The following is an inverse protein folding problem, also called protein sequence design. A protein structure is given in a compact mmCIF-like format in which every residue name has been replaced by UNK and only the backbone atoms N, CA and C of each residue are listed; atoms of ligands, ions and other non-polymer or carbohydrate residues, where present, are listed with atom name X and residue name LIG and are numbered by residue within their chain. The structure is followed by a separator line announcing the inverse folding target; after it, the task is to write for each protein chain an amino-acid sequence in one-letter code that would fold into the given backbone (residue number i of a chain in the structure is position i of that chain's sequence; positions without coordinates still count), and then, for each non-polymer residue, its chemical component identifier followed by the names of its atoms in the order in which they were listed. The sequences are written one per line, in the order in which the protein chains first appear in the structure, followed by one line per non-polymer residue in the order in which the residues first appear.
data_IF_943919367550
#
_entry.id   IF_943919367550
#
_cell.length_a   1.000
_cell.length_b   1.000
_cell.length_c   1.000
_cell.angle_alpha   90.00
_cell.angle_beta   90.00
_cell.angle_gamma   90.00
#
_symmetry.space_group_name_H-M   'P 1'
#
loop_
_entity.id
_entity.type
_entity.pdbx_description
1 polymer ?
#
# COMPACT_ATOMS: atom_id res chain seq x y z
N UNK A 1 -0.75 -3.30 -15.14
CA UNK A 1 -1.46 -2.84 -13.81
C UNK A 1 -1.35 -1.14 -13.91
N UNK A 2 -1.81 -0.47 -13.18
CA UNK A 2 -1.57 0.88 -12.70
C UNK A 2 -1.62 1.01 -11.72
N UNK A 3 0.19 1.70 -11.32
CA UNK A 3 0.82 2.04 -9.90
C UNK A 3 -0.79 2.25 -9.28
N UNK A 4 -0.65 2.10 -7.87
CA UNK A 4 -1.13 2.03 -6.71
C UNK A 4 -1.49 3.93 -6.31
N UNK A 5 0.16 4.11 -6.78
CA UNK A 5 0.64 5.55 -6.07
C UNK A 5 0.44 6.41 -7.38
N UNK A 6 0.14 6.23 -8.60
CA UNK A 6 -0.08 7.10 -9.52
C UNK A 6 -1.43 7.81 -9.80
N UNK A 7 -2.59 6.90 -9.12
CA UNK A 7 -3.99 7.30 -8.35
C UNK A 7 -3.39 7.68 -6.97
N UNK A 8 -2.92 7.74 -6.37
CA UNK A 8 -3.00 8.76 -4.68
C UNK A 8 -2.19 9.69 -5.52
N UNK A 9 -2.76 10.95 -6.14
CA UNK A 9 -2.92 12.22 -5.81
C UNK A 9 -3.10 12.67 -4.50
N UNK A 10 -4.19 11.99 -4.52
CA UNK A 10 -4.62 11.98 -2.54
C UNK A 10 -3.93 11.27 -2.09
N UNK A 11 -4.14 11.86 -0.41
CA UNK A 11 -3.79 12.20 0.97
C UNK A 11 -3.67 10.72 1.36
N UNK A 12 -2.49 10.66 2.52
CA UNK A 12 -1.94 9.45 3.47
C UNK A 12 -3.85 8.75 3.66
N UNK A 13 -4.53 9.45 3.39
CA UNK A 13 -5.57 8.79 4.05
C UNK A 13 -6.51 7.94 3.12
N UNK A 14 -6.91 8.84 1.83
CA UNK A 14 -7.14 7.96 0.36
C UNK A 14 -6.34 6.26 0.48
N UNK A 15 -5.14 6.45 -0.03
CA UNK A 15 -4.39 5.00 0.36
C UNK A 15 -4.74 4.32 1.50
N UNK A 16 -5.08 4.72 2.91
CA UNK A 16 -5.47 3.71 3.95
C UNK A 16 -7.15 3.53 3.38
N UNK A 17 -7.85 4.30 3.20
CA UNK A 17 -9.10 3.56 2.85
C UNK A 17 -9.14 2.77 1.63
N UNK A 18 -8.11 3.06 0.45
CA UNK A 18 -8.38 2.18 -0.53
C UNK A 18 -7.55 0.45 -0.08
N UNK A 19 -6.87 0.55 0.92
CA UNK A 19 -6.19 -0.78 1.41
C UNK A 19 -7.59 -1.16 2.10
N UNK A 20 -8.40 -0.62 3.27
CA UNK A 20 -9.23 -0.89 3.54
C UNK A 20 -10.63 -1.48 2.86
N UNK A 21 -11.12 -0.64 2.14
CA UNK A 21 -11.87 -1.21 0.69
C UNK A 21 -11.70 -2.23 0.47
N UNK A 22 -10.24 -2.29 -0.38
CA UNK A 22 -9.53 -3.98 -1.06
C UNK A 22 -9.89 -5.30 -0.05
N UNK A 23 -9.32 -4.54 1.10
CA UNK A 23 -9.71 -5.88 2.02
C UNK A 23 -11.03 -6.50 2.41
N UNK A 24 -12.14 -5.35 2.60
CA UNK A 24 -13.28 -5.48 3.06
C UNK A 24 -14.06 -6.32 1.71
N UNK A 25 -13.96 -5.77 0.78
CA UNK A 25 -14.38 -6.30 -0.87
C UNK A 25 -13.91 -7.99 -0.58
N UNK A 26 -13.01 -8.00 0.21
CA UNK A 26 -12.63 -9.60 -0.38
C UNK A 26 -11.67 -10.07 -1.63
N UNK A 27 -10.89 -8.63 -1.94
CA UNK A 27 -10.05 -8.64 -3.59
C UNK A 27 -8.36 -7.38 -2.57
N UNK A 28 -8.16 -8.09 -1.37
CA UNK A 28 -6.56 -7.32 -0.87
C UNK A 28 -5.47 -7.30 -2.20
N UNK A 29 -5.07 -6.78 -1.91
CA UNK A 29 -3.70 -6.03 -3.35
C UNK A 29 -3.14 -7.19 -2.77
N UNK A 30 -2.25 -7.35 -3.82
CA UNK A 30 -1.90 -8.82 -4.03
C UNK A 30 0.36 -8.06 -3.02
N UNK A 31 0.38 -9.41 -2.57
CA UNK A 31 1.83 -8.82 -1.41
C UNK A 31 3.28 -8.24 -2.72
N UNK A 32 3.00 -8.68 -3.92
CA UNK A 32 4.25 -8.16 -4.86
C UNK A 32 3.56 -6.57 -5.24
N UNK A 33 2.57 -6.51 -5.38
CA UNK A 33 1.64 -5.14 -5.68
C UNK A 33 1.80 -3.68 -4.69
N UNK A 34 2.14 -4.29 -3.37
CA UNK A 34 2.44 -3.33 -1.80
C UNK A 34 3.68 -3.32 -2.00
N UNK A 35 4.45 -4.68 -2.44
CA UNK A 35 6.02 -4.39 -1.88
C UNK A 35 6.55 -3.11 -2.98
N UNK A 36 6.26 -3.55 -4.45
CA UNK A 36 6.41 -2.92 -5.72
C UNK A 36 6.25 -1.26 -5.30
N UNK A 37 4.56 -0.60 -4.72
CA UNK A 37 4.65 0.09 -3.92
C UNK A 37 5.27 1.36 -3.12
N UNK A 38 5.96 0.00 -1.75
CA UNK A 38 6.45 0.47 -0.95
C UNK A 38 7.95 1.01 -1.67
N UNK A 39 8.57 0.17 -2.66
CA UNK A 39 9.95 1.00 -2.94
C UNK A 39 9.85 1.95 -3.72
N UNK A 40 9.07 1.83 -4.67
CA UNK A 40 8.50 3.29 -5.08
C UNK A 40 8.18 4.85 -4.56
N UNK A 41 7.43 4.51 -3.56
CA UNK A 41 7.56 5.80 -2.42
C UNK A 41 8.83 5.22 -1.14
N UNK A 42 9.94 4.62 -1.77
CA UNK A 42 11.14 4.77 -0.98
C UNK A 42 11.89 5.85 -1.62
N UNK A 43 11.55 5.50 -3.13
CA UNK A 43 12.60 5.85 -4.26
C UNK A 43 12.32 7.27 -4.59
N UNK A 44 10.91 7.96 -4.25
CA UNK A 44 10.55 8.78 -4.25
C UNK A 44 11.09 10.30 -3.08
N UNK A 45 11.84 11.37 -4.07
CA UNK A 45 12.36 12.48 -3.65
C UNK A 45 11.49 13.14 -2.55
N UNK A 46 9.90 12.82 -2.30
CA UNK A 46 8.90 13.53 -1.38
C UNK A 46 8.93 11.87 -0.67
N UNK A 47 9.64 10.88 -0.24
CA UNK A 47 8.84 9.77 0.50
C UNK A 47 8.52 9.81 1.91
N UNK A 48 7.03 10.01 1.94
CA UNK A 48 6.23 10.08 3.25
C UNK A 48 6.55 8.84 4.00
N UNK A 49 7.27 9.19 5.07
CA UNK A 49 7.09 8.40 6.08
C UNK A 49 6.05 7.26 6.78
N UNK A 50 4.53 8.25 6.95
CA UNK A 50 3.52 7.56 6.61
C UNK A 50 2.97 6.66 5.89
N UNK A 51 3.58 6.87 4.78
CA UNK A 51 2.57 6.25 3.68
C UNK A 51 3.30 4.45 3.54
N UNK A 52 4.92 4.69 3.77
CA UNK A 52 5.90 4.00 3.99
C UNK A 52 5.68 2.90 5.50
N UNK A 53 5.25 3.41 6.13
CA UNK A 53 4.67 2.49 7.58
C UNK A 53 3.15 1.83 7.54
N UNK A 54 2.35 2.71 6.32
CA UNK A 54 1.78 1.99 5.74
C UNK A 54 1.25 0.45 4.92
N UNK A 55 2.45 1.01 4.47
CA UNK A 55 2.39 -0.32 2.98
C UNK A 55 3.03 -1.55 4.04
N UNK A 56 4.14 -1.24 5.19
CA UNK A 56 4.41 -2.38 5.91
C UNK A 56 3.96 -2.76 6.75
N UNK A 57 3.28 -2.02 7.68
CA UNK A 57 2.18 -2.96 8.08
C UNK A 57 0.83 -3.71 7.50
N UNK A 58 0.43 -3.54 6.67
CA UNK A 58 -0.10 -4.08 5.45
C UNK A 58 0.77 -5.51 4.80
N UNK A 59 1.78 -5.54 4.55
CA UNK A 59 2.54 -6.12 4.16
C UNK A 59 2.98 -7.36 4.98
N UNK A 60 3.09 -6.61 6.44
CA UNK A 60 3.29 -7.66 7.75
C UNK A 60 2.15 -8.29 8.22
N UNK A 61 1.40 -7.59 8.08
CA UNK A 61 -0.32 -8.30 7.82
C UNK A 61 -0.97 -9.53 6.98
N UNK A 62 -0.69 -9.48 5.85
CA UNK A 62 -0.61 -10.55 4.88
C UNK A 62 0.16 -11.55 5.24
N UNK A 63 1.66 -11.30 5.41
CA UNK A 63 2.73 -12.54 5.61
C UNK A 63 2.19 -13.02 6.81
N UNK A 64 1.45 -12.44 7.60
CA UNK A 64 0.98 -12.93 9.11
C UNK A 64 -0.17 -13.87 8.77
N UNK A 65 -0.87 -13.49 7.85
CA UNK A 65 -2.04 -14.06 7.22
C UNK A 65 -1.80 -15.36 6.79
N UNK A 66 -0.54 -15.55 5.83
CA UNK A 66 -0.41 -16.60 4.82
C UNK A 66 0.32 -17.36 5.07
N UNK A 67 1.00 -17.36 6.81
CA UNK A 67 1.71 -18.24 7.65
C UNK A 67 0.47 -19.11 8.43
#
# INVERSE_FOLDING_TARGET
MPELLNRTKGSVQDLALSLACARDSGRPYTLADLEASLDDERRSVGARKTVIALLEREIKRQRKAAA
#
